data_IF_557088727701
#
_entry.id   IF_557088727701
#
_cell.length_a   1.000
_cell.length_b   1.000
_cell.length_c   1.000
_cell.angle_alpha   90.00
_cell.angle_beta   90.00
_cell.angle_gamma   90.00
#
_symmetry.space_group_name_H-M   'P 1'
#
loop_
_entity.id
_entity.type
_entity.pdbx_description
1 polymer ?
#
# COMPACT_ATOMS: atom_id res chain seq x y z
N UNK A 1 -60.63 -18.88 20.47
CA UNK A 1 -59.79 -17.82 20.75
C UNK A 1 -58.10 -18.07 21.52
N UNK A 2 -57.79 -18.34 20.01
CA UNK A 2 -56.39 -19.01 20.24
C UNK A 2 -55.20 -17.56 20.21
N UNK A 3 -54.09 -17.75 21.06
CA UNK A 3 -52.89 -16.66 21.02
C UNK A 3 -52.31 -16.74 20.21
N UNK A 4 -52.05 -15.93 19.29
CA UNK A 4 -50.76 -15.65 18.49
C UNK A 4 -49.58 -15.36 19.16
N UNK A 5 -48.27 -15.68 19.00
CA UNK A 5 -47.37 -15.56 19.80
C UNK A 5 -46.51 -15.04 18.49
N UNK A 6 -45.83 -13.75 19.05
CA UNK A 6 -45.07 -12.89 18.19
C UNK A 6 -43.22 -13.35 18.37
N UNK A 7 -42.84 -14.33 17.37
CA UNK A 7 -41.45 -14.58 17.37
C UNK A 7 -40.78 -13.64 16.41
N UNK A 8 -40.12 -12.61 16.69
CA UNK A 8 -39.17 -12.05 15.99
C UNK A 8 -37.95 -12.69 15.57
N UNK A 9 -38.22 -13.02 14.18
CA UNK A 9 -36.78 -13.61 13.32
C UNK A 9 -35.57 -12.98 13.43
N UNK A 10 -34.74 -13.42 14.26
CA UNK A 10 -33.09 -12.91 14.36
C UNK A 10 -32.42 -13.27 13.12
N UNK A 11 -32.42 -12.16 12.26
CA UNK A 11 -31.52 -12.33 10.90
C UNK A 11 -30.09 -13.13 11.63
N UNK A 12 -29.51 -14.14 10.76
CA UNK A 12 -28.52 -15.08 10.80
C UNK A 12 -27.18 -14.24 10.05
N UNK A 13 -26.66 -13.23 10.35
CA UNK A 13 -25.68 -12.86 9.07
C UNK A 13 -24.73 -13.93 9.00
N UNK A 14 -24.52 -14.50 7.65
CA UNK A 14 -23.81 -15.19 7.36
C UNK A 14 -21.86 -14.98 7.46
N UNK A 15 -21.39 -14.95 8.74
CA UNK A 15 -20.03 -15.27 8.93
C UNK A 15 -19.47 -16.34 8.56
N UNK A 16 -19.22 -16.87 7.30
CA UNK A 16 -19.30 -18.19 6.91
C UNK A 16 -18.09 -18.01 5.88
N UNK A 17 -18.02 -17.15 5.03
CA UNK A 17 -16.74 -17.59 4.12
C UNK A 17 -15.69 -16.45 4.17
N UNK A 18 -15.67 -15.47 4.96
CA UNK A 18 -14.44 -14.43 4.90
C UNK A 18 -13.09 -15.48 6.02
N UNK A 19 -14.31 -16.08 7.23
CA UNK A 19 -13.27 -17.14 7.89
C UNK A 19 -12.55 -17.79 7.16
N UNK A 20 -13.42 -18.47 6.35
CA UNK A 20 -12.56 -19.78 5.71
C UNK A 20 -11.12 -19.01 4.71
N UNK A 21 -11.59 -17.97 4.14
CA UNK A 21 -10.31 -17.29 3.70
C UNK A 21 -8.83 -17.26 4.84
N UNK A 22 -8.97 -16.92 5.56
CA UNK A 22 -8.29 -16.71 6.71
C UNK A 22 -7.93 -18.11 7.11
N UNK A 23 -8.37 -19.42 7.54
CA UNK A 23 -7.85 -20.78 7.84
C UNK A 23 -7.19 -21.11 6.29
N UNK A 24 -7.41 -21.13 5.53
CA UNK A 24 -7.10 -21.59 4.10
C UNK A 24 -5.96 -21.18 3.98
N UNK A 25 -5.33 -19.39 4.54
CA UNK A 25 -4.52 -19.11 4.13
C UNK A 25 -3.06 -19.45 5.36
N UNK A 26 -3.68 -19.93 6.82
CA UNK A 26 -3.20 -20.30 7.75
C UNK A 26 -2.69 -21.50 7.42
N UNK A 27 -3.38 -22.48 7.00
CA UNK A 27 -2.94 -23.38 6.84
C UNK A 27 -2.14 -23.69 6.06
N UNK A 28 -2.17 -23.32 4.80
CA UNK A 28 -1.16 -23.41 3.86
C UNK A 28 0.46 -22.47 4.60
N UNK A 29 0.34 -21.85 5.01
CA UNK A 29 1.02 -21.28 6.14
C UNK A 29 1.39 -22.41 7.27
N UNK A 30 1.16 -22.93 7.60
CA UNK A 30 1.35 -24.35 8.44
C UNK A 30 2.20 -25.14 7.61
N UNK A 31 1.77 -25.49 6.58
CA UNK A 31 2.22 -26.60 5.73
C UNK A 31 4.17 -26.05 5.11
N UNK A 32 4.04 -24.73 4.85
CA UNK A 32 5.11 -24.44 4.72
C UNK A 32 6.10 -24.07 5.99
N UNK A 33 5.39 -23.57 6.85
CA UNK A 33 6.41 -24.10 8.22
C UNK A 33 6.89 -24.95 8.49
N UNK A 34 6.25 -26.50 8.41
CA UNK A 34 6.41 -27.91 8.65
C UNK A 34 7.83 -28.19 7.44
N UNK A 35 7.07 -27.55 6.48
CA UNK A 35 8.14 -28.13 5.70
C UNK A 35 10.29 -27.38 5.54
N UNK A 36 10.14 -26.64 6.28
CA UNK A 36 11.63 -25.89 7.15
C UNK A 36 11.45 -26.45 8.01
N UNK A 37 10.73 -27.18 9.00
CA UNK A 37 10.52 -27.45 10.12
C UNK A 37 12.01 -28.94 9.84
N UNK A 38 11.65 -29.59 8.82
CA UNK A 38 11.65 -30.85 8.45
C UNK A 38 13.60 -31.01 7.71
N UNK A 39 13.98 -29.42 7.68
CA UNK A 39 15.27 -29.57 7.55
C UNK A 39 15.97 -29.04 8.27
N UNK A 40 15.71 -29.33 9.53
CA UNK A 40 16.17 -29.16 11.14
C UNK A 40 16.46 -28.04 11.78
N UNK A 41 15.21 -27.21 11.24
CA UNK A 41 14.86 -25.77 12.26
C UNK A 41 13.70 -26.07 13.12
N UNK A 42 14.22 -25.49 14.37
CA UNK A 42 13.27 -25.02 15.18
C UNK A 42 12.24 -24.50 14.56
N UNK A 43 10.78 -25.06 15.23
CA UNK A 43 9.21 -24.10 14.54
C UNK A 43 9.95 -22.45 14.92
N UNK A 44 9.89 -22.18 15.39
CA UNK A 44 10.13 -20.89 16.35
C UNK A 44 11.27 -19.68 15.00
N UNK A 45 12.48 -21.02 14.36
CA UNK A 45 13.25 -20.46 13.09
C UNK A 45 12.48 -20.16 12.09
N UNK A 46 11.81 -21.27 11.52
CA UNK A 46 10.77 -22.18 10.70
C UNK A 46 10.19 -21.20 10.26
N UNK A 47 8.81 -20.67 11.77
CA UNK A 47 8.36 -19.40 11.43
C UNK A 47 8.86 -18.34 10.69
N UNK A 48 9.69 -17.80 11.35
CA UNK A 48 10.68 -16.65 10.88
C UNK A 48 11.09 -16.90 10.10
N UNK A 49 12.29 -17.76 8.75
CA UNK A 49 12.46 -18.03 8.09
C UNK A 49 11.56 -17.76 6.80
N UNK A 50 10.46 -18.53 7.09
CA UNK A 50 8.86 -18.52 5.45
C UNK A 50 8.78 -17.58 5.83
N UNK A 51 8.57 -16.43 6.39
CA UNK A 51 8.06 -14.88 6.59
C UNK A 51 9.56 -14.22 5.94
N UNK A 52 10.85 -14.39 5.88
CA UNK A 52 11.98 -13.75 5.21
C UNK A 52 11.86 -14.16 4.11
N UNK A 53 11.45 -15.54 3.34
CA UNK A 53 11.41 -15.96 2.04
C UNK A 53 10.18 -15.14 1.33
N UNK A 54 9.08 -15.26 2.03
CA UNK A 54 7.84 -14.85 1.02
C UNK A 54 7.92 -13.37 1.36
N UNK A 55 8.46 -12.89 2.04
CA UNK A 55 8.54 -10.94 1.87
C UNK A 55 9.96 -10.48 1.66
N UNK A 56 10.64 -10.37 2.14
CA UNK A 56 11.84 -9.76 1.72
C UNK A 56 13.10 -10.60 1.33
N UNK A 57 13.63 -11.73 1.14
CA UNK A 57 14.99 -12.36 1.41
C UNK A 57 16.02 -12.07 1.58
N UNK A 58 15.79 -11.22 2.55
CA UNK A 58 16.81 -10.60 3.67
C UNK A 58 16.07 -10.47 4.80
N UNK A 59 17.26 -10.33 5.87
CA UNK A 59 16.93 -9.88 7.36
C UNK A 59 18.08 -9.55 8.31
N UNK A 60 18.09 -8.92 9.35
CA UNK A 60 18.78 -8.62 10.34
C UNK A 60 18.35 -9.68 11.72
N UNK A 61 19.78 -9.62 12.17
CA UNK A 61 19.16 -10.23 13.74
C UNK A 61 18.64 -9.83 14.67
N UNK A 62 18.36 -8.20 14.73
CA UNK A 62 17.26 -7.69 15.52
C UNK A 62 16.26 -8.00 15.16
N UNK A 63 15.68 -8.24 14.03
CA UNK A 63 14.44 -9.30 13.77
C UNK A 63 13.93 -10.46 14.21
N UNK A 64 15.31 -11.10 14.36
CA UNK A 64 14.74 -12.60 14.46
C UNK A 64 14.93 -12.55 15.63
N UNK A 65 15.78 -11.77 16.95
CA UNK A 65 15.57 -11.38 18.08
C UNK A 65 13.95 -10.63 18.49
N UNK A 66 13.48 -9.66 18.01
CA UNK A 66 12.19 -9.34 18.01
C UNK A 66 11.21 -10.75 18.16
N UNK A 67 11.61 -10.74 16.41
CA UNK A 67 10.42 -12.04 16.97
C UNK A 67 10.12 -12.98 17.66
N UNK A 68 11.28 -13.30 17.59
CA UNK A 68 11.57 -14.75 18.91
C UNK A 68 11.31 -14.32 20.20
N UNK A 69 11.21 -12.85 20.39
CA UNK A 69 11.61 -13.01 22.07
C UNK A 69 12.67 -13.38 22.50
N UNK A 70 13.95 -12.86 22.13
CA UNK A 70 15.42 -13.43 22.84
C UNK A 70 16.19 -11.92 23.00
N UNK A 71 17.12 -12.08 23.59
CA UNK A 71 18.08 -10.78 23.36
C UNK A 71 18.66 -11.15 22.00
N UNK A 72 18.62 -9.49 21.58
CA UNK A 72 19.79 -9.31 20.53
C UNK A 72 21.04 -9.57 20.49
N UNK A 73 21.79 -10.05 19.46
CA UNK A 73 23.44 -10.46 19.75
C UNK A 73 23.28 -11.08 21.17
N UNK A 74 22.29 -11.88 21.82
CA UNK A 74 22.89 -12.81 22.16
C UNK A 74 23.16 -14.61 21.93
N UNK A 75 23.76 -15.19 22.19
CA UNK A 75 24.35 -17.04 21.40
C UNK A 75 23.28 -17.65 20.86
N UNK A 76 21.65 -17.41 21.14
CA UNK A 76 20.66 -18.02 20.44
C UNK A 76 20.41 -17.36 19.17
N UNK A 77 20.51 -16.21 19.01
CA UNK A 77 20.29 -15.35 17.38
C UNK A 77 21.50 -15.58 17.07
N UNK A 78 23.06 -15.54 17.48
CA UNK A 78 24.13 -16.05 16.36
C UNK A 78 23.99 -17.40 16.27
N UNK A 79 24.11 -18.31 16.89
CA UNK A 79 23.71 -20.01 16.31
C UNK A 79 22.68 -20.43 15.22
N UNK A 80 21.73 -19.39 15.17
CA UNK A 80 20.79 -19.80 14.13
C UNK A 80 21.66 -19.17 12.82
N UNK A 81 21.73 -17.30 12.67
CA UNK A 81 22.89 -16.98 11.95
C UNK A 81 23.56 -17.72 11.13
N UNK A 82 24.64 -18.55 12.19
CA UNK A 82 25.88 -19.04 12.16
C UNK A 82 25.72 -20.52 11.43
N UNK A 83 24.40 -21.07 11.80
CA UNK A 83 23.89 -22.27 11.22
C UNK A 83 23.63 -21.43 9.32
N UNK A 84 22.41 -20.78 9.10
CA UNK A 84 22.51 -20.57 7.72
C UNK A 84 23.54 -19.99 6.98
N UNK A 85 24.57 -19.82 7.72
CA UNK A 85 25.65 -19.20 6.75
C UNK A 85 26.36 -20.69 6.39
N UNK A 86 26.76 -21.19 7.37
CA UNK A 86 27.65 -22.99 7.32
C UNK A 86 26.67 -23.59 6.68
N UNK A 87 25.71 -24.11 6.47
CA UNK A 87 24.61 -24.77 5.75
C UNK A 87 24.54 -24.33 4.28
N UNK A 88 25.22 -23.03 4.08
CA UNK A 88 24.70 -22.37 2.17
C UNK A 88 23.26 -21.99 2.09
N UNK A 89 22.78 -21.65 2.77
CA UNK A 89 20.84 -21.45 3.33
C UNK A 89 21.03 -20.04 2.66
N UNK A 90 22.41 -18.93 3.81
CA UNK A 90 22.43 -17.45 3.36
C UNK A 90 23.81 -17.04 2.81
N UNK A 91 23.90 -16.24 2.38
CA UNK A 91 24.46 -15.04 2.48
C UNK A 91 24.98 -13.92 3.52
N UNK A 92 25.77 -14.21 4.43
CA UNK A 92 26.20 -12.40 5.09
C UNK A 92 27.00 -11.38 4.22
N UNK A 93 25.90 -10.31 4.02
CA UNK A 93 26.02 -9.33 3.54
C UNK A 93 27.24 -7.84 4.83
N UNK A 94 28.47 -7.97 4.35
CA UNK A 94 28.67 -6.67 5.79
C UNK A 94 28.83 -5.43 5.14
N UNK A 95 28.21 -4.36 6.30
CA UNK A 95 28.23 -3.13 6.23
C UNK A 95 29.40 -2.45 6.19
N UNK A 96 29.46 -1.68 5.62
CA UNK A 96 30.89 -0.80 5.86
C UNK A 96 30.95 -0.54 7.16
N UNK A 97 29.67 0.07 7.71
CA UNK A 97 29.76 0.51 9.17
C UNK A 97 30.08 -1.21 10.04
N UNK A 98 30.74 -1.37 10.48
CA UNK A 98 31.23 -2.67 10.90
C UNK A 98 30.64 -3.41 11.91
N UNK A 99 29.32 -3.12 12.26
CA UNK A 99 28.30 -3.62 13.66
C UNK A 99 26.70 -4.42 12.46
N UNK A 100 26.59 -4.20 11.68
CA UNK A 100 25.10 -3.89 11.15
C UNK A 100 25.55 -5.56 9.90
N UNK A 101 24.90 -6.64 10.03
CA UNK A 101 24.90 -7.73 9.75
C UNK A 101 23.63 -8.16 8.41
N UNK A 102 23.59 -8.17 7.42
CA UNK A 102 22.43 -8.13 6.67
C UNK A 102 22.84 -9.70 5.87
N UNK A 103 21.72 -10.32 6.10
CA UNK A 103 21.91 -11.85 5.95
C UNK A 103 20.91 -11.83 4.56
N UNK A 104 21.06 -12.54 3.66
CA UNK A 104 20.07 -12.83 2.45
C UNK A 104 20.09 -14.41 2.05
N UNK A 105 18.83 -14.49 1.83
CA UNK A 105 18.64 -16.13 2.07
C UNK A 105 18.23 -16.43 0.34
N UNK A 106 18.64 -16.89 -0.09
CA UNK A 106 18.83 -17.27 -1.19
C UNK A 106 19.03 -19.11 -1.65
N UNK A 107 19.07 -19.68 -1.14
CA UNK A 107 19.13 -21.24 -1.11
C UNK A 107 18.17 -21.66 -1.79
N UNK A 108 18.05 -22.14 -3.60
CA UNK A 108 16.97 -22.69 -4.36
C UNK A 108 16.08 -23.69 -3.42
N UNK A 109 16.48 -24.62 -2.84
CA UNK A 109 15.76 -25.89 -2.52
C UNK A 109 14.86 -25.57 -1.16
N UNK A 110 15.32 -24.40 -0.67
CA UNK A 110 14.74 -24.36 0.61
C UNK A 110 13.49 -22.78 -0.12
N UNK A 111 13.33 -22.47 -1.05
CA UNK A 111 11.97 -21.70 -2.11
C UNK A 111 11.49 -22.72 -2.41
N UNK A 112 11.87 -24.00 -2.95
CA UNK A 112 10.94 -24.67 -3.38
C UNK A 112 10.52 -25.74 -2.59
N UNK A 113 10.82 -26.06 -1.21
CA UNK A 113 10.09 -26.45 -0.26
C UNK A 113 8.66 -25.76 0.18
N UNK A 114 8.77 -24.22 0.01
CA UNK A 114 7.65 -23.43 0.80
C UNK A 114 6.81 -22.96 -0.97
N UNK A 115 7.38 -23.86 -1.92
CA UNK A 115 6.04 -23.52 -3.29
C UNK A 115 6.56 -22.21 -3.98
N UNK A 116 7.79 -21.71 -3.35
CA UNK A 116 8.09 -20.36 -3.90
C UNK A 116 9.41 -20.31 -5.11
N UNK A 117 9.70 -21.21 -5.68
CA UNK A 117 11.05 -21.67 -6.27
C UNK A 117 11.35 -20.22 -7.32
N UNK A 118 10.53 -19.44 -7.74
CA UNK A 118 10.73 -18.66 -8.65
C UNK A 118 10.74 -17.11 -7.77
N UNK A 119 10.99 -17.43 -7.00
CA UNK A 119 10.69 -16.00 -6.07
C UNK A 119 12.25 -14.96 -6.50
N UNK A 120 11.36 -13.69 -6.54
CA UNK A 120 12.38 -12.64 -6.36
C UNK A 120 13.42 -12.46 -5.35
N UNK A 121 13.23 -13.04 -4.35
CA UNK A 121 13.41 -12.69 -3.18
C UNK A 121 14.80 -13.62 -2.86
N UNK A 122 15.02 -14.67 -3.65
CA UNK A 122 16.21 -15.58 -3.29
C UNK A 122 17.63 -14.76 -4.53
N UNK A 123 16.81 -14.02 -5.42
CA UNK A 123 17.85 -13.76 -6.75
C UNK A 123 18.58 -12.21 -5.95
N UNK A 124 20.14 -12.03 -6.59
CA UNK A 124 20.99 -10.92 -6.04
C UNK A 124 19.82 -9.67 -6.07
N UNK A 125 20.27 -8.68 -5.09
CA UNK A 125 19.67 -7.85 -4.68
C UNK A 125 20.72 -6.26 -4.24
N UNK A 126 20.24 -5.22 -4.84
CA UNK A 126 20.63 -3.91 -4.57
C UNK A 126 20.59 -3.54 -3.54
N UNK A 127 21.72 -3.10 -3.03
CA UNK A 127 21.77 -2.22 -1.19
C UNK A 127 20.73 -1.38 -1.35
N UNK A 128 20.00 -0.33 -1.97
CA UNK A 128 18.44 0.00 -1.80
C UNK A 128 17.57 -0.74 -1.65
N UNK A 129 17.41 -1.62 -2.80
CA UNK A 129 16.38 -3.27 -2.42
C UNK A 129 16.65 -3.62 -1.38
N UNK A 130 17.83 -3.81 -0.64
CA UNK A 130 17.66 -4.55 0.57
C UNK A 130 17.37 -3.38 2.02
N UNK A 131 17.46 -2.47 1.25
CA UNK A 131 16.97 -1.66 2.98
C UNK A 131 15.50 -1.89 2.95
N UNK A 132 14.39 -1.45 1.40
CA UNK A 132 13.55 -1.47 1.23
C UNK A 132 12.67 -2.88 1.83
N UNK A 133 13.19 -3.75 1.64
CA UNK A 133 13.34 -5.40 2.24
C UNK A 133 13.00 -5.51 3.76
N UNK A 134 13.93 -4.89 4.09
CA UNK A 134 14.36 -4.74 5.28
C UNK A 134 13.44 -4.09 6.05
N UNK A 135 12.87 -3.10 5.44
CA UNK A 135 11.81 -2.19 5.96
C UNK A 135 10.19 -2.54 6.01
N UNK A 136 9.85 -3.60 4.68
CA UNK A 136 8.83 -4.71 4.79
C UNK A 136 8.82 -5.54 5.89
N UNK A 137 9.74 -5.76 5.90
CA UNK A 137 9.67 -7.28 6.96
C UNK A 137 9.39 -6.58 8.25
N UNK A 138 10.22 -5.76 9.00
CA UNK A 138 9.59 -4.67 9.55
C UNK A 138 8.12 -4.82 10.01
N UNK A 139 7.59 -3.91 9.02
CA UNK A 139 6.37 -3.63 8.87
C UNK A 139 5.60 -4.53 9.15
N UNK A 140 5.82 -6.13 8.86
CA UNK A 140 5.30 -7.22 8.68
C UNK A 140 5.42 -7.95 9.97
N UNK A 141 6.23 -7.54 10.61
CA UNK A 141 6.66 -8.35 12.04
C UNK A 141 5.65 -7.72 13.14
N UNK A 142 5.51 -6.26 12.57
CA UNK A 142 4.66 -5.35 13.62
C UNK A 142 3.02 -6.21 13.69
N UNK A 143 2.79 -7.38 12.72
CA UNK A 143 0.92 -7.13 12.68
C UNK A 143 1.32 -9.02 12.68
N UNK A 144 1.71 -9.59 13.90
CA UNK A 144 2.01 -11.15 13.97
C UNK A 144 0.35 -12.42 14.18
N UNK A 145 -0.71 -11.28 14.07
CA UNK A 145 -1.55 -11.84 14.10
C UNK A 145 -2.61 -11.98 12.38
N UNK A 146 -1.80 -11.16 11.21
CA UNK A 146 -2.10 -11.36 9.77
C UNK A 146 -1.31 -12.30 9.29
N UNK A 147 -2.34 -13.43 8.78
CA UNK A 147 -2.02 -14.52 7.79
C UNK A 147 -1.78 -13.36 5.98
N UNK A 148 -0.36 -13.92 5.65
CA UNK A 148 0.04 -12.78 4.22
C UNK A 148 -0.13 -13.44 3.18
N UNK A 149 -0.90 -12.85 2.16
CA UNK A 149 -0.76 -13.21 1.28
C UNK A 149 0.33 -13.04 -0.08
N UNK A 150 1.23 -13.50 -0.19
CA UNK A 150 2.26 -13.03 -1.26
C UNK A 150 2.41 -13.05 -1.99
N UNK A 151 1.85 -14.45 -2.81
CA UNK A 151 2.41 -14.45 -4.31
C UNK A 151 0.91 -13.87 -5.20
N UNK A 152 1.45 -13.47 -6.54
CA UNK A 152 0.28 -13.20 -7.21
C UNK A 152 -0.98 -14.20 -7.25
N UNK A 153 -1.11 -15.50 -7.13
CA UNK A 153 -1.70 -15.93 -7.34
C UNK A 153 -2.59 -16.17 -5.94
N UNK A 154 -2.03 -16.60 -5.06
CA UNK A 154 -3.07 -16.34 -3.84
C UNK A 154 -4.01 -14.98 -3.83
N UNK A 155 -3.10 -13.84 -4.27
CA UNK A 155 -4.49 -12.66 -4.33
C UNK A 155 -5.04 -12.77 -5.38
N UNK A 156 -5.38 -13.04 -6.51
CA UNK A 156 -5.87 -13.90 -7.29
C UNK A 156 -7.06 -14.53 -6.84
N UNK A 157 -7.06 -15.37 -5.96
CA UNK A 157 -7.63 -16.59 -5.64
C UNK A 157 -8.43 -15.53 -5.01
N UNK A 158 -7.93 -14.93 -3.85
CA UNK A 158 -8.49 -14.10 -3.08
C UNK A 158 -9.75 -13.15 -3.45
N UNK A 159 -9.25 -12.29 -4.07
CA UNK A 159 -10.20 -11.37 -5.02
C UNK A 159 -11.10 -12.15 -6.25
N UNK A 160 -10.76 -13.20 -6.53
CA UNK A 160 -11.69 -13.87 -7.27
C UNK A 160 -13.09 -14.62 -6.77
N UNK A 161 -12.39 -14.82 -4.80
CA UNK A 161 -13.59 -15.34 -4.22
C UNK A 161 -14.75 -13.91 -3.61
N UNK A 162 -14.13 -13.32 -3.10
CA UNK A 162 -14.89 -12.15 -2.73
C UNK A 162 -15.61 -11.25 -3.74
N UNK A 163 -15.42 -11.54 -5.44
CA UNK A 163 -16.32 -11.16 -6.58
C UNK A 163 -17.65 -11.78 -6.68
N UNK A 164 -16.95 -13.43 -6.41
CA UNK A 164 -18.29 -14.48 -6.49
C UNK A 164 -19.00 -14.25 -5.41
N UNK A 165 -18.80 -14.07 -3.72
CA UNK A 165 -19.69 -13.34 -2.70
C UNK A 165 -20.45 -12.43 -3.49
N UNK A 166 -19.81 -11.12 -3.80
CA UNK A 166 -20.89 -10.15 -3.98
C UNK A 166 -21.85 -10.31 -5.27
N UNK A 167 -21.66 -11.24 -6.30
CA UNK A 167 -22.69 -11.67 -7.18
C UNK A 167 -23.66 -12.89 -6.55
N UNK A 168 -23.16 -13.17 -5.83
CA UNK A 168 -24.11 -14.61 -5.04
C UNK A 168 -25.13 -13.42 -4.50
N UNK A 169 -24.60 -12.31 -3.74
CA UNK A 169 -25.37 -11.07 -2.93
C UNK A 169 -26.27 -10.49 -3.72
N UNK A 170 -25.94 -9.89 -5.33
CA UNK A 170 -26.56 -9.26 -6.01
C UNK A 170 -27.16 -9.43 -7.18
N UNK A 171 -27.56 -11.00 -7.34
CA UNK A 171 -28.75 -11.61 -7.57
C UNK A 171 -30.34 -11.03 -7.14
N UNK A 172 -30.47 -10.10 -7.12
CA UNK A 172 -31.84 -9.13 -6.65
C UNK A 172 -31.79 -7.83 -8.01
N UNK A 173 -31.13 -7.56 -8.02
CA UNK A 173 -31.01 -5.99 -9.52
C UNK A 173 -29.92 -6.48 -10.41
N UNK A 174 -30.81 -6.38 -11.68
CA UNK A 174 -29.60 -6.33 -12.97
C UNK A 174 -28.90 -5.05 -13.19
N UNK A 175 -27.61 -5.28 -13.42
CA UNK A 175 -26.70 -4.05 -13.85
C UNK A 175 -26.17 -4.48 -14.87
N UNK A 176 -26.63 -3.95 -16.07
CA UNK A 176 -25.86 -3.57 -17.16
C UNK A 176 -24.47 -2.76 -16.99
N UNK A 177 -23.63 -4.01 -17.77
CA UNK A 177 -22.35 -3.09 -17.94
C UNK A 177 -21.05 -3.88 -18.35
N UNK A 178 -21.27 -5.27 -19.13
CA UNK A 178 -20.34 -6.22 -19.64
C UNK A 178 -19.14 -5.62 -20.48
N UNK A 179 -18.36 -4.83 -20.53
CA UNK A 179 -17.30 -4.02 -21.03
C UNK A 179 -15.91 -4.75 -20.69
N UNK A 180 -15.61 -5.85 -20.87
CA UNK A 180 -14.30 -6.72 -21.41
C UNK A 180 -13.13 -6.44 -19.89
N UNK A 181 -13.59 -6.44 -18.64
CA UNK A 181 -12.86 -5.98 -17.84
C UNK A 181 -11.61 -7.51 -17.87
N UNK A 182 -10.27 -7.07 -18.32
CA UNK A 182 -8.90 -7.64 -18.35
C UNK A 182 -8.91 -7.71 -16.56
N UNK A 183 -9.09 -9.41 -16.22
CA UNK A 183 -8.79 -9.40 -14.90
C UNK A 183 -7.31 -8.90 -14.35
N UNK A 184 -7.49 -7.44 -14.18
CA UNK A 184 -6.55 -6.35 -13.14
C UNK A 184 -5.78 -7.22 -12.16
N UNK A 185 -4.68 -7.13 -12.55
CA UNK A 185 -3.59 -8.22 -12.26
C UNK A 185 -2.85 -7.39 -10.84
N UNK A 186 -3.17 -8.07 -9.52
CA UNK A 186 -2.84 -7.50 -7.98
C UNK A 186 -1.19 -7.86 -8.29
N UNK A 187 -0.58 -6.57 -7.93
CA UNK A 187 1.05 -6.78 -7.79
C UNK A 187 1.24 -7.25 -6.90
N UNK A 188 2.27 -8.62 -7.39
CA UNK A 188 3.10 -9.37 -5.96
C UNK A 188 4.20 -8.67 -5.21
N UNK A 189 3.97 -7.21 -5.58
CA UNK A 189 5.23 -6.41 -4.75
C UNK A 189 4.61 -6.27 -3.55
N UNK A 190 3.19 -6.02 -2.84
CA UNK A 190 2.85 -5.32 -2.33
C UNK A 190 2.33 -6.60 -1.21
N UNK A 191 2.44 -6.95 0.22
CA UNK A 191 1.95 -7.82 0.46
C UNK A 191 0.27 -7.71 0.97
N UNK A 192 -0.86 -8.69 0.80
CA UNK A 192 -2.30 -8.26 1.29
C UNK A 192 -2.19 -9.57 2.60
N UNK A 193 -2.17 -8.87 3.76
CA UNK A 193 -2.75 -9.27 4.96
C UNK A 193 -4.37 -9.92 5.16
N UNK A 194 -4.56 -11.10 6.02
CA UNK A 194 -6.07 -11.32 6.60
C UNK A 194 -5.66 -11.02 7.46
N UNK A 195 -6.80 -10.35 8.68
CA UNK A 195 -6.99 -10.72 9.55
C UNK A 195 -7.77 -11.77 10.33
N UNK A 196 -7.90 -12.09 11.18
CA UNK A 196 -8.82 -13.55 11.81
C UNK A 196 -10.16 -13.09 11.58
N UNK A 197 -10.95 -12.11 11.37
CA UNK A 197 -12.47 -11.24 11.10
C UNK A 197 -12.55 -11.34 9.90
N UNK A 198 -11.51 -11.32 9.07
CA UNK A 198 -12.08 -11.67 7.30
C UNK A 198 -11.37 -10.03 6.88
N UNK A 199 -11.05 -9.50 8.09
CA UNK A 199 -10.67 -7.88 7.18
C UNK A 199 -9.63 -8.01 5.95
N UNK A 200 -9.33 -7.32 5.28
CA UNK A 200 -8.42 -6.97 4.69
C UNK A 200 -7.16 -6.05 4.47
N UNK A 201 -5.74 -6.08 4.85
CA UNK A 201 -4.90 -5.53 5.04
C UNK A 201 -4.02 -4.99 4.13
N UNK A 202 -3.87 -3.79 3.41
CA UNK A 202 -3.16 -3.59 2.74
C UNK A 202 -2.52 -3.00 3.25
N UNK A 203 -0.65 -3.43 2.73
CA UNK A 203 0.47 -2.69 3.23
C UNK A 203 1.32 -1.85 2.28
N UNK A 204 1.17 -0.92 2.33
CA UNK A 204 2.13 0.71 1.64
C UNK A 204 3.09 0.67 2.51
N UNK A 205 4.55 0.91 1.79
CA UNK A 205 5.77 1.32 2.05
C UNK A 205 6.24 2.07 1.47
N UNK A 206 5.83 3.75 1.61
CA UNK A 206 6.40 5.14 1.52
C UNK A 206 8.24 4.84 1.48
N UNK A 207 8.70 4.85 -0.11
CA UNK A 207 10.48 4.83 -0.20
C UNK A 207 10.60 6.01 -0.66
N UNK A 208 9.73 7.22 -0.70
CA UNK A 208 10.15 8.34 -1.39
C UNK A 208 9.29 9.29 -1.01
N UNK A 209 9.68 10.72 -0.93
CA UNK A 209 8.23 11.96 -1.11
C UNK A 209 7.40 12.25 -1.99
N UNK A 210 7.65 11.34 -3.23
CA UNK A 210 6.76 11.38 -3.83
C UNK A 210 5.57 11.00 -3.76
N UNK A 211 4.37 11.13 -4.44
CA UNK A 211 3.22 10.29 -4.23
C UNK A 211 2.46 9.87 -5.27
N UNK A 212 3.23 9.72 -6.58
CA UNK A 212 2.69 9.10 -7.48
C UNK A 212 2.63 7.76 -7.75
N UNK A 213 3.45 7.17 -7.17
CA UNK A 213 3.68 5.25 -7.23
C UNK A 213 3.03 5.38 -5.91
N UNK A 214 2.41 6.33 -5.06
CA UNK A 214 1.55 5.83 -4.04
C UNK A 214 -0.50 5.87 -4.80
N UNK A 215 -0.56 6.72 -5.92
CA UNK A 215 -1.82 6.73 -6.58
C UNK A 215 -1.52 5.62 -7.56
N UNK A 216 -0.66 5.27 -7.82
CA UNK A 216 -0.29 3.93 -8.78
C UNK A 216 -0.86 2.87 -7.69
N UNK A 217 -0.29 2.63 -6.41
CA UNK A 217 -0.32 1.61 -5.81
C UNK A 217 -2.40 1.43 -5.56
N UNK A 218 -2.62 2.76 -5.02
CA UNK A 218 -4.08 2.50 -4.75
C UNK A 218 -4.79 2.35 -6.19
N UNK A 219 -4.81 3.10 -7.05
CA UNK A 219 -5.26 2.49 -8.65
C UNK A 219 -5.21 1.04 -8.39
N UNK A 220 -4.10 0.39 -8.72
CA UNK A 220 -4.22 -1.13 -8.90
C UNK A 220 -4.59 -2.03 -7.80
N UNK A 221 -5.12 -1.35 -6.52
CA UNK A 221 -6.22 -2.17 -5.66
C UNK A 221 -7.40 -1.55 -5.37
N UNK A 222 -7.94 -0.79 -6.10
CA UNK A 222 -9.20 0.12 -6.12
C UNK A 222 -10.65 -1.27 -6.24
N UNK A 223 -10.58 -1.96 -7.07
CA UNK A 223 -11.05 -3.29 -7.11
C UNK A 223 -11.45 -3.87 -5.70
N UNK A 224 -9.95 -4.01 -4.84
CA UNK A 224 -10.27 -5.30 -3.63
C UNK A 224 -10.83 -3.87 -3.09
N UNK A 225 -10.85 -2.86 -2.72
CA UNK A 225 -11.08 -1.66 -1.90
C UNK A 225 -12.61 -2.45 -2.11
N UNK A 226 -13.00 -2.06 -3.51
CA UNK A 226 -14.49 -2.34 -3.75
C UNK A 226 -15.48 -3.47 -3.11
N UNK A 227 -14.42 -4.57 -3.18
CA UNK A 227 -14.92 -5.86 -3.09
C UNK A 227 -15.03 -6.21 -1.96
N UNK A 228 -14.05 -5.94 -1.58
CA UNK A 228 -13.41 -6.70 0.32
C UNK A 228 -14.51 -6.28 1.45
N UNK A 229 -15.35 -6.59 2.11
CA UNK A 229 -16.51 -6.21 2.98
C UNK A 229 -15.83 -5.28 3.77
N UNK A 230 -14.76 -5.37 4.69
CA UNK A 230 -14.06 -4.84 5.40
C UNK A 230 -12.44 -4.74 5.20
N UNK A 231 -11.96 -3.13 4.84
CA UNK A 231 -10.60 -3.23 4.53
C UNK A 231 -9.57 -2.50 5.82
N UNK A 232 -8.57 -2.32 6.00
CA UNK A 232 -7.48 -1.51 6.07
C UNK A 232 -6.43 -1.16 4.95
N UNK A 233 -6.92 0.25 4.88
CA UNK A 233 -4.70 0.61 4.10
C UNK A 233 -3.80 0.79 5.12
N UNK A 234 -3.13 0.26 5.42
CA UNK A 234 -1.66 0.68 6.49
C UNK A 234 -0.50 0.74 5.67
N UNK A 235 -0.34 2.36 5.79
CA UNK A 235 0.57 3.12 5.77
C UNK A 235 2.02 3.50 6.83
N UNK A 236 3.25 2.37 6.16
CA UNK A 236 3.78 2.33 6.72
C UNK A 236 5.72 3.81 6.61
N UNK A 237 5.32 4.27 7.31
CA UNK A 237 6.73 5.30 6.91
C UNK A 237 8.05 4.81 7.70
N UNK A 238 9.11 5.35 7.16
CA UNK A 238 10.47 5.28 7.57
C UNK A 238 10.25 6.71 8.05
N UNK A 239 11.06 6.34 9.61
CA UNK A 239 11.68 7.71 10.00
C UNK A 239 11.63 9.03 8.80
N UNK A 240 12.99 8.83 8.70
CA UNK A 240 12.96 9.88 7.36
C UNK A 240 11.98 10.74 6.41
N UNK A 241 10.53 9.82 6.18
CA UNK A 241 9.57 10.65 5.57
C UNK A 241 8.50 10.38 5.76
N UNK A 242 8.77 10.71 7.76
CA UNK A 242 7.37 11.35 8.62
C UNK A 242 7.13 12.56 8.07
N UNK A 243 7.78 13.49 7.48
CA UNK A 243 7.42 15.28 6.89
C UNK A 243 6.62 14.92 5.69
N UNK A 244 6.91 13.48 5.11
CA UNK A 244 5.98 13.46 3.88
C UNK A 244 4.38 13.25 4.18
N UNK A 245 3.87 12.75 5.27
CA UNK A 245 2.95 12.27 6.09
C UNK A 245 1.18 13.32 5.59
N UNK A 246 1.61 14.46 5.30
CA UNK A 246 0.24 15.05 5.18
C UNK A 246 0.10 15.16 3.80
N UNK A 247 1.69 14.92 2.61
CA UNK A 247 1.29 14.71 1.32
C UNK A 247 0.64 13.44 0.91
N UNK A 248 0.81 12.34 1.34
CA UNK A 248 0.24 11.43 1.62
C UNK A 248 -1.55 11.04 2.13
N UNK A 249 -1.77 12.00 2.97
CA UNK A 249 -2.84 12.01 3.33
C UNK A 249 -4.04 12.93 2.50
N UNK A 250 -3.54 13.86 2.18
CA UNK A 250 -3.60 14.47 0.46
C UNK A 250 -4.51 13.17 -0.31
N UNK A 251 -3.07 12.96 -0.43
CA UNK A 251 -3.40 11.61 -1.55
C UNK A 251 -4.47 10.53 -1.64
N UNK A 252 -4.84 10.59 0.10
CA UNK A 252 -6.12 9.49 0.31
C UNK A 252 -7.71 10.18 -0.11
N UNK A 253 -7.41 11.58 0.77
CA UNK A 253 -8.59 12.40 0.56
C UNK A 253 -8.95 12.81 -0.99
N UNK A 254 -7.86 12.25 -1.86
CA UNK A 254 -8.18 12.75 -3.14
C UNK A 254 -8.89 11.85 -3.61
N UNK A 255 -8.04 10.42 -3.50
CA UNK A 255 -8.01 9.27 -4.63
C UNK A 255 -9.35 8.59 -3.74
N UNK A 256 -9.63 8.40 -2.55
CA UNK A 256 -10.90 7.84 -1.53
C UNK A 256 -11.87 8.32 -1.08
N UNK A 257 -11.55 9.71 -0.51
CA UNK A 257 -12.64 10.28 0.55
C UNK A 257 -13.53 11.23 0.14
N UNK A 258 -12.81 11.96 -1.57
CA UNK A 258 -13.47 12.69 -2.46
C UNK A 258 -13.36 12.10 -4.27
N UNK A 259 -14.66 10.96 -4.10
CA UNK A 259 -14.61 10.47 -5.37
C UNK A 259 -15.39 11.53 -6.55
N UNK A 260 -15.39 11.49 -7.22
CA UNK A 260 -15.55 12.09 -8.50
C UNK A 260 -16.77 11.79 -8.90
N UNK A 261 -17.57 12.57 -9.17
CA UNK A 261 -18.89 12.18 -9.67
C UNK A 261 -18.46 12.02 -10.97
N UNK A 262 -19.71 10.72 -11.67
CA UNK A 262 -19.56 10.12 -12.89
C UNK A 262 -19.53 11.15 -14.58
N UNK A 263 -20.56 12.29 -13.60
CA UNK A 263 -20.85 12.99 -15.30
C UNK A 263 -18.96 13.79 -15.17
N UNK A 264 -18.69 14.61 -13.86
CA UNK A 264 -17.09 15.25 -13.92
C UNK A 264 -16.34 14.07 -14.40
N UNK A 265 -16.31 12.73 -14.41
CA UNK A 265 -15.47 11.72 -14.91
C UNK A 265 -15.60 11.61 -16.30
N UNK A 266 -16.62 11.96 -16.90
CA UNK A 266 -17.15 12.14 -18.84
C UNK A 266 -16.76 12.95 -19.30
N UNK A 267 -16.45 14.43 -18.29
CA UNK A 267 -15.61 15.63 -18.77
C UNK A 267 -14.20 15.46 -19.08
N UNK A 268 -13.69 14.97 -17.76
CA UNK A 268 -12.10 14.43 -17.70
C UNK A 268 -11.60 13.66 -18.56
N UNK A 269 -12.57 12.52 -18.96
CA UNK A 269 -12.00 11.82 -20.46
C UNK A 269 -12.26 12.68 -21.77
N UNK A 270 -13.09 13.06 -21.99
CA UNK A 270 -13.31 14.25 -23.61
C UNK A 270 -12.04 15.09 -23.26
N UNK A 271 -11.90 16.04 -21.96
CA UNK A 271 -10.63 16.51 -22.07
C UNK A 271 -9.25 16.06 -21.90
N UNK A 272 -9.31 15.28 -21.57
CA UNK A 272 -7.68 14.24 -21.87
C UNK A 272 -7.72 13.67 -23.24
N UNK A 273 -8.97 13.74 -23.84
CA UNK A 273 -8.99 12.65 -25.37
C UNK A 273 -8.00 13.81 -26.09
N UNK A 274 -8.90 15.19 -25.78
CA UNK A 274 -8.56 16.44 -26.89
C UNK A 274 -7.35 17.30 -26.21
N UNK A 275 -6.88 17.03 -25.29
CA UNK A 275 -5.96 17.52 -25.01
C UNK A 275 -4.16 16.94 -25.69
N UNK A 276 -4.64 15.29 -25.61
CA UNK A 276 -3.84 14.51 -26.32
C UNK A 276 -3.87 14.92 -28.05
N UNK A 277 -4.89 14.96 -28.13
CA UNK A 277 -5.30 15.39 -29.89
C UNK A 277 -4.42 17.15 -30.24
N UNK A 278 -4.47 17.22 -29.26
CA UNK A 278 -3.91 18.82 -29.52
C UNK A 278 -2.14 19.10 -29.28
N UNK A 279 -2.10 18.06 -28.64
CA UNK A 279 -0.48 18.17 -28.20
C UNK A 279 0.33 16.96 -29.69
N UNK A 280 -0.75 16.26 -30.11
CA UNK A 280 -0.69 15.69 -31.06
C UNK A 280 0.09 16.93 -32.38
N UNK A 281 -0.94 17.87 -32.52
CA UNK A 281 -0.79 18.48 -33.68
C UNK A 281 -2.24 18.31 -34.79
N UNK A 282 -3.23 17.16 -34.03
CA UNK A 282 -4.37 16.96 -34.81
C UNK A 282 -5.49 18.37 -34.99
N UNK A 283 -5.76 18.78 -36.07
CA UNK A 283 -6.78 19.54 -36.33
C UNK A 283 -7.85 19.46 -35.47
N UNK A 284 -7.97 20.71 -34.74
CA UNK A 284 -9.47 20.13 -33.58
C UNK A 284 -10.21 21.62 -34.34
N UNK A 285 -11.99 21.04 -34.27
CA UNK A 285 -12.79 22.15 -33.94
C UNK A 285 -12.73 23.39 -33.18
N UNK A 286 -13.35 24.72 -33.85
CA UNK A 286 -13.36 25.64 -32.85
C UNK A 286 -13.82 25.49 -31.58
N UNK A 287 -14.99 24.74 -31.38
CA UNK A 287 -15.90 24.50 -30.04
C UNK A 287 -15.20 23.58 -29.16
N UNK A 288 -14.49 22.30 -29.96
CA UNK A 288 -13.23 21.54 -28.99
C UNK A 288 -12.16 22.64 -28.61
N UNK A 289 -11.78 23.32 -29.48
CA UNK A 289 -10.63 24.27 -28.76
C UNK A 289 -11.16 25.41 -27.30
N UNK A 290 -12.30 25.77 -27.69
CA UNK A 290 -12.57 26.86 -26.72
C UNK A 290 -12.87 25.35 -25.40
N UNK A 291 -13.53 24.47 -25.66
CA UNK A 291 -13.67 23.70 -24.37
C UNK A 291 -11.85 23.11 -23.90
N UNK A 292 -11.11 22.88 -24.79
CA UNK A 292 -10.04 22.52 -23.83
C UNK A 292 -9.05 23.77 -23.02
N UNK A 293 -9.35 25.08 -23.73
CA UNK A 293 -9.27 26.62 -22.82
C UNK A 293 -10.16 26.52 -21.82
N UNK A 294 -11.25 26.34 -21.74
CA UNK A 294 -12.04 26.66 -20.33
C UNK A 294 -12.09 25.23 -19.07
N UNK A 295 -11.55 23.94 -19.91
CA UNK A 295 -11.06 22.90 -19.40
C UNK A 295 -9.73 23.19 -18.31
N UNK A 296 -8.39 24.02 -19.33
CA UNK A 296 -7.74 24.16 -18.74
C UNK A 296 -7.66 25.24 -17.84
N UNK A 297 -8.85 25.77 -17.57
CA UNK A 297 -8.92 26.78 -15.88
C UNK A 297 -9.37 25.94 -15.11
N UNK A 298 -10.45 24.44 -15.32
CA UNK A 298 -11.02 23.94 -14.24
C UNK A 298 -10.12 22.93 -13.81
N UNK A 299 -9.49 21.94 -15.07
CA UNK A 299 -8.53 20.95 -14.49
C UNK A 299 -7.26 20.98 -14.77
N UNK A 300 -7.03 22.56 -14.94
CA UNK A 300 -5.64 22.89 -14.36
C UNK A 300 -4.97 22.45 -13.12
N UNK A 301 -5.29 21.71 -12.16
CA UNK A 301 -5.32 21.58 -10.63
C UNK A 301 -3.70 20.69 -10.67
N UNK A 302 -3.48 20.77 -9.65
CA UNK A 302 -2.22 19.59 -9.66
C UNK A 302 -2.89 18.14 -9.70
N UNK A 303 -3.82 17.81 -8.46
CA UNK A 303 -4.77 16.54 -8.66
C UNK A 303 -4.92 16.21 -10.54
N UNK A 304 -5.70 17.05 -11.12
CA UNK A 304 -5.83 16.10 -12.73
C UNK A 304 -4.55 16.43 -13.69
N UNK A 305 -3.73 17.13 -13.57
CA UNK A 305 -2.32 17.33 -14.22
C UNK A 305 -1.97 15.88 -13.87
N UNK A 306 -1.57 15.12 -12.16
CA UNK A 306 -1.16 14.15 -12.50
C UNK A 306 -1.98 12.92 -12.81
N UNK A 307 -3.17 13.48 -12.75
CA UNK A 307 -4.01 12.41 -13.18
C UNK A 307 -3.59 11.72 -14.78
N UNK A 308 -4.19 12.95 -15.38
CA UNK A 308 -3.88 13.20 -16.68
C UNK A 308 -2.29 12.24 -17.23
N UNK A 309 -1.22 12.21 -16.44
CA UNK A 309 0.36 11.81 -16.58
C UNK A 309 -0.10 10.51 -16.35
N UNK A 310 -0.84 9.87 -15.24
CA UNK A 310 -1.14 8.52 -15.44
C UNK A 310 -2.32 7.97 -16.45
N UNK A 311 -2.91 8.84 -17.11
CA UNK A 311 -4.08 8.07 -18.04
C UNK A 311 -3.15 7.99 -19.42
N UNK A 312 -2.06 8.88 -19.82
CA UNK A 312 -1.26 8.48 -20.35
C UNK A 312 -0.42 6.62 -20.52
N UNK A 313 0.19 6.74 -19.42
CA UNK A 313 0.28 5.20 -19.52
C UNK A 313 -0.53 4.19 -19.13
N UNK A 314 -1.58 4.49 -18.84
CA UNK A 314 -2.77 3.57 -17.81
C UNK A 314 -4.15 3.53 -18.60
N UNK A 315 -4.18 4.37 -19.59
CA UNK A 315 -5.83 4.45 -19.78
C UNK A 315 -6.91 4.68 -18.88
N UNK A 316 -7.87 4.57 -19.69
CA UNK A 316 -9.63 4.75 -18.60
C UNK A 316 -8.98 4.13 -17.08
N UNK A 317 -8.13 3.41 -16.75
CA UNK A 317 -8.11 2.63 -15.27
C UNK A 317 -8.02 3.71 -14.54
N UNK A 318 -7.57 4.22 -14.67
CA UNK A 318 -7.28 5.68 -13.90
C UNK A 318 -8.21 6.33 -13.09
N UNK A 319 -9.73 6.45 -13.74
CA UNK A 319 -10.30 6.45 -12.97
C UNK A 319 -11.62 5.53 -12.28
N UNK A 320 -11.27 4.31 -12.26
CA UNK A 320 -11.75 3.89 -11.52
C UNK A 320 -11.85 3.28 -9.64
N UNK A 321 -10.87 3.94 -9.59
CA UNK A 321 -10.46 4.21 -7.80
C UNK A 321 -11.28 5.48 -7.57
N UNK A 322 -10.91 7.09 -8.19
CA UNK A 322 -11.46 8.02 -7.90
C UNK A 322 -13.00 7.87 -8.17
N UNK A 323 -13.65 7.17 -8.33
CA UNK A 323 -15.29 7.48 -9.57
C UNK A 323 -15.79 6.68 -8.37
N UNK A 324 -15.63 5.46 -7.10
CA UNK A 324 -15.89 4.32 -6.66
C UNK A 324 -16.74 5.10 -5.16
N UNK A 325 -18.10 5.21 -5.36
CA UNK A 325 -18.93 5.56 -4.27
C UNK A 325 -18.85 4.20 -3.00
N UNK A 326 -18.42 3.05 -3.48
CA UNK A 326 -18.24 2.24 -2.66
C UNK A 326 -17.01 1.97 -1.82
N UNK A 327 -15.76 2.58 -2.31
CA UNK A 327 -14.62 2.58 -1.30
C UNK A 327 -15.07 3.91 -0.26
N UNK A 328 -15.48 5.12 -0.68
CA UNK A 328 -16.00 6.32 0.22
C UNK A 328 -16.99 5.92 1.25
N UNK A 329 -18.02 5.34 0.89
CA UNK A 329 -19.42 4.77 1.75
C UNK A 329 -17.96 3.89 2.72
N UNK A 330 -17.27 2.79 2.52
CA UNK A 330 -16.92 2.03 3.32
C UNK A 330 -15.97 2.55 4.36
N UNK A 331 -15.27 3.73 3.91
CA UNK A 331 -14.82 4.47 5.08
C UNK A 331 -15.61 5.67 5.70
N UNK A 332 -16.36 6.09 5.12
CA UNK A 332 -17.95 6.57 5.99
C UNK A 332 -18.54 5.95 7.11
N UNK A 333 -18.54 4.44 6.55
CA UNK A 333 -19.08 3.05 7.89
C UNK A 333 -18.38 2.46 8.93
N UNK A 334 -16.70 2.89 8.30
CA UNK A 334 -15.84 2.27 9.24
C UNK A 334 -15.32 1.12 8.79
N UNK A 335 -16.43 0.38 7.76
CA UNK A 335 -15.75 -0.70 7.28
C UNK A 335 -14.49 -0.65 6.32
N UNK A 336 -13.97 0.32 5.45
CA UNK A 336 -12.80 0.58 5.41
C UNK A 336 -11.91 1.64 6.60
N UNK A 337 -10.50 1.46 6.81
CA UNK A 337 -10.17 2.41 7.47
C UNK A 337 -8.70 2.63 7.24
N UNK A 338 -7.80 4.29 7.23
CA UNK A 338 -6.67 4.10 6.99
C UNK A 338 -5.75 4.32 8.24
N UNK A 339 -5.02 3.75 8.09
CA UNK A 339 -3.54 4.15 9.27
C UNK A 339 -2.59 4.32 9.20
N UNK A 340 -1.66 4.84 10.38
CA UNK A 340 -0.64 5.39 9.62
C UNK A 340 0.55 4.65 10.59
N UNK A 341 1.88 4.15 10.18
CA UNK A 341 2.67 3.89 11.68
C UNK A 341 4.01 4.20 11.11
N UNK A 342 4.78 4.55 11.85
CA UNK A 342 6.28 4.81 12.13
C UNK A 342 7.06 4.00 12.13
N UNK A 343 8.11 3.31 11.12
CA UNK A 343 8.43 2.42 11.66
C UNK A 343 9.58 2.58 12.93
N UNK A 344 10.03 1.81 14.01
CA UNK A 344 10.70 2.35 14.92
C UNK A 344 12.35 2.22 14.75
N UNK A 345 13.08 1.08 13.35
CA UNK A 345 14.21 1.21 13.17
C UNK A 345 14.27 1.98 12.12
N UNK A 346 15.83 2.83 11.94
CA UNK A 346 16.22 3.40 11.50
C UNK A 346 17.31 2.51 10.30
N UNK A 347 17.43 2.75 8.92
CA UNK A 347 18.69 1.66 8.14
C UNK A 347 19.46 2.80 7.43
N UNK A 348 19.74 4.25 8.01
CA UNK A 348 20.55 5.02 7.36
C UNK A 348 22.09 4.43 7.28
N UNK A 349 22.35 3.55 8.62
CA UNK A 349 23.45 3.13 8.78
C UNK A 349 24.41 2.03 7.54
N UNK A 350 22.94 1.79 6.89
CA UNK A 350 23.16 0.84 5.88
C UNK A 350 23.59 1.18 4.39
N UNK A 351 23.27 2.68 4.57
CA UNK A 351 23.51 3.55 3.78
C UNK A 351 24.96 2.96 2.46
N UNK A 352 26.12 2.89 3.34
CA UNK A 352 27.16 2.52 2.87
C UNK A 352 26.91 1.49 1.59
N UNK A 353 26.06 0.39 1.81
CA UNK A 353 26.20 -0.60 0.88
C UNK A 353 25.77 -0.12 -0.77
N UNK A 354 25.49 1.29 -0.59
CA UNK A 354 25.03 2.07 -1.75
C UNK A 354 26.00 2.83 -2.73
N UNK A 355 27.52 2.09 -2.02
CA UNK A 355 28.73 2.58 -2.35
C UNK A 355 29.81 1.43 -2.15
N UNK A 356 29.92 0.91 -3.62
CA UNK A 356 31.04 0.14 -3.92
C UNK A 356 30.78 -1.21 -3.51
N UNK A 357 30.74 -2.17 -4.97
CA UNK A 357 30.54 -3.33 -5.17
C UNK A 357 32.23 -4.10 -4.96
N UNK A 358 32.46 -4.96 -4.54
CA UNK A 358 33.43 -5.41 -3.43
C UNK A 358 34.78 -5.98 -5.11
N UNK A 359 35.67 -4.89 -4.57
CA UNK A 359 36.83 -4.94 -5.38
C UNK A 359 37.80 -6.05 -4.54
N UNK A 360 38.39 -6.86 -5.15
CA UNK A 360 38.94 -8.06 -4.54
C UNK A 360 40.24 -7.58 -3.45
N UNK A 361 40.55 -8.59 -2.78
CA UNK A 361 41.37 -7.68 -1.32
C UNK A 361 43.45 -7.82 -1.44
N UNK A 362 43.70 -6.69 -1.28
CA UNK A 362 45.06 -6.41 -1.39
C UNK A 362 45.02 -5.94 0.06
N UNK A 363 46.41 -6.24 0.67
CA UNK A 363 47.15 -6.43 1.66
C UNK A 363 47.09 -5.03 2.76
N UNK A 364 46.88 -5.50 4.13
CA UNK A 364 47.54 -4.20 5.41
C UNK A 364 48.43 -4.06 5.36
N UNK A 365 48.42 -2.69 5.34
CA UNK A 365 49.83 -2.14 6.08
C UNK A 365 49.41 -1.23 7.24
N UNK A 366 50.00 -1.37 8.06
CA UNK A 366 50.14 -0.48 9.43
C UNK A 366 50.14 1.08 9.68
N UNK A 367 48.90 1.55 10.90
CA UNK A 367 49.26 2.89 10.76
C UNK A 367 48.53 3.51 12.00
N UNK A 368 48.96 3.05 13.00
CA UNK A 368 48.76 3.47 14.91
C UNK A 368 48.47 5.29 14.48
N UNK A 369 47.44 5.87 14.87
CA UNK A 369 47.59 6.87 15.53
C UNK A 369 47.13 7.07 16.70
N UNK A 370 46.73 7.44 17.88
CA UNK A 370 46.13 7.37 19.27
C UNK A 370 45.95 8.56 19.66
N UNK A 371 45.05 9.09 20.57
CA UNK A 371 44.83 10.36 21.12
C UNK A 371 43.53 11.21 21.22
N UNK A 372 42.64 10.35 22.05
CA UNK A 372 42.29 11.29 23.24
C UNK A 372 41.52 12.43 23.74
N UNK A 373 39.99 12.27 24.12
CA UNK A 373 39.81 13.07 25.23
C UNK A 373 38.71 14.57 24.86
N UNK A 374 37.39 13.95 25.49
CA UNK A 374 36.69 15.00 26.72
C UNK A 374 36.23 16.08 26.64
N UNK A 375 34.65 16.01 26.85
CA UNK A 375 33.51 16.98 27.89
C UNK A 375 32.46 17.39 27.34
N UNK A 376 31.46 16.96 28.18
CA UNK A 376 30.82 17.24 28.98
C UNK A 376 29.63 18.48 28.14
N UNK A 377 28.55 18.60 28.79
CA UNK A 377 27.81 18.30 29.99
C UNK A 377 26.20 19.10 29.16
N UNK A 378 24.91 18.06 29.48
CA UNK A 378 23.82 18.55 30.25
C UNK A 378 23.10 19.59 29.84
N UNK A 379 22.01 18.99 29.09
CA UNK A 379 20.12 20.16 29.65
C UNK A 379 19.99 20.80 28.89
N UNK A 380 18.54 21.35 28.80
CA UNK A 380 17.48 20.84 29.30
C UNK A 380 16.16 21.43 28.51
N UNK A 381 15.07 21.39 28.87
CA UNK A 381 13.37 21.81 28.87
C UNK A 381 12.80 22.55 27.97
N UNK A 382 12.01 21.88 27.45
CA UNK A 382 10.47 22.00 26.45
C UNK A 382 9.70 22.86 27.48
N UNK A 383 9.35 23.66 27.01
CA UNK A 383 7.62 24.38 27.39
C UNK A 383 6.81 23.50 27.07
N UNK A 384 5.82 22.69 27.96
CA UNK A 384 4.77 22.60 27.12
C UNK A 384 3.39 23.70 27.49
N UNK A 385 3.07 23.94 26.53
CA UNK A 385 1.50 24.99 26.87
C UNK A 385 -0.02 24.11 26.73
N UNK A 386 -0.84 24.13 27.71
CA UNK A 386 -1.77 24.11 28.43
C UNK A 386 -2.77 25.10 27.62
N UNK A 387 -4.17 24.63 27.03
CA UNK A 387 -5.22 25.37 26.99
C UNK A 387 -5.19 25.93 25.84
N UNK A 388 -6.64 26.04 25.77
CA UNK A 388 -7.00 26.81 23.91
C UNK A 388 -7.49 28.13 24.10
N UNK A 389 -7.74 28.86 22.95
CA UNK A 389 -8.25 30.20 22.71
C UNK A 389 -9.71 30.09 22.75
N UNK A 390 -10.66 30.75 23.00
CA UNK A 390 -11.63 30.99 22.62
C UNK A 390 -12.27 31.17 21.27
N UNK A 391 -13.40 30.20 20.84
CA UNK A 391 -13.53 30.24 20.35
C UNK A 391 -15.18 31.38 19.70
N UNK A 392 -15.22 32.15 18.74
CA UNK A 392 -16.46 32.82 18.37
C UNK A 392 -17.67 32.09 18.02
N UNK A 393 -18.65 32.54 17.82
CA UNK A 393 -20.30 31.86 17.83
C UNK A 393 -20.16 31.36 16.35
N UNK A 394 -20.81 30.22 16.48
CA UNK A 394 -20.82 29.41 14.63
C UNK A 394 -20.84 30.31 13.62
N UNK A 395 -20.13 30.91 12.82
CA UNK A 395 -20.74 31.36 11.33
C UNK A 395 -21.24 30.05 10.46
N UNK A 396 -22.19 29.93 9.79
CA UNK A 396 -22.67 29.03 9.02
C UNK A 396 -21.69 28.58 8.16
N UNK A 397 -21.66 27.03 8.04
CA UNK A 397 -20.48 26.72 7.49
C UNK A 397 -20.48 26.90 6.24
N UNK A 398 -19.05 27.63 5.49
CA UNK A 398 -19.10 28.09 4.35
C UNK A 398 -18.91 26.85 3.35
N UNK A 399 -19.92 26.67 2.82
CA UNK A 399 -19.86 25.44 1.58
C UNK A 399 -18.49 24.92 0.97
N UNK A 400 -18.63 23.51 1.42
CA UNK A 400 -16.94 22.85 0.48
C UNK A 400 -16.65 23.32 -0.55
N UNK A 401 -15.31 23.57 -0.90
CA UNK A 401 -14.41 23.83 -1.79
C UNK A 401 -15.11 23.18 -2.92
N UNK A 402 -15.60 21.94 -3.07
CA UNK A 402 -16.13 21.11 -3.82
C UNK A 402 -17.65 21.63 -3.84
N UNK A 403 -17.84 21.52 -3.13
CA UNK A 403 -19.90 22.10 -3.32
C UNK A 403 -19.82 23.35 -4.13
N UNK A 404 -18.42 24.27 -3.88
CA UNK A 404 -18.55 25.64 -4.54
C UNK A 404 -18.21 25.76 -6.17
N UNK A 405 -17.26 24.53 -5.88
CA UNK A 405 -17.13 24.49 -7.48
C UNK A 405 -17.62 23.26 -8.76
N UNK A 406 -18.67 22.83 -7.82
CA UNK A 406 -20.06 22.07 -8.17
C UNK A 406 -21.07 23.08 -8.76
N UNK A 407 -20.81 23.62 -7.78
CA UNK A 407 -22.43 25.52 -8.13
C UNK A 407 -21.95 25.86 -9.21
N UNK A 408 -20.73 26.42 -9.03
CA UNK A 408 -20.37 27.02 -10.37
C UNK A 408 -20.43 26.27 -11.53
N UNK A 409 -19.75 25.21 -11.17
CA UNK A 409 -19.78 24.04 -12.49
C UNK A 409 -21.12 24.24 -13.48
N UNK A 410 -22.16 24.04 -12.66
CA UNK A 410 -23.65 23.67 -12.55
C UNK A 410 -23.97 25.02 -13.52
N UNK A 411 -23.56 25.99 -12.81
CA UNK A 411 -23.88 27.37 -13.29
C UNK A 411 -23.50 27.80 -14.68
N UNK A 412 -22.54 27.49 -14.96
CA UNK A 412 -21.61 27.51 -16.29
C UNK A 412 -22.04 26.84 -17.40
N UNK A 413 -22.14 25.39 -17.23
CA UNK A 413 -22.81 24.40 -18.14
C UNK A 413 -24.42 25.15 -18.36
N UNK A 414 -25.36 25.44 -17.26
CA UNK A 414 -26.51 26.31 -17.64
C UNK A 414 -26.60 27.29 -18.44
N UNK A 415 -25.48 28.37 -18.39
CA UNK A 415 -25.61 29.49 -18.83
C UNK A 415 -25.08 29.47 -20.53
N UNK A 416 -24.01 28.34 -20.93
CA UNK A 416 -23.53 27.75 -21.82
C UNK A 416 -24.55 27.10 -22.74
N UNK A 417 -25.62 26.04 -22.05
CA UNK A 417 -26.79 25.89 -22.59
C UNK A 417 -28.07 26.72 -23.16
N UNK A 418 -27.99 27.63 -22.12
CA UNK A 418 -28.78 29.00 -22.48
C UNK A 418 -28.10 30.03 -23.60
N UNK A 419 -27.05 29.70 -24.32
CA UNK A 419 -26.49 30.49 -25.33
C UNK A 419 -26.91 29.36 -26.31
N UNK A 420 -26.74 28.28 -26.04
CA UNK A 420 -26.95 27.00 -27.19
C UNK A 420 -28.12 27.60 -27.89
N UNK A 421 -29.50 27.91 -27.15
CA UNK A 421 -30.73 27.84 -26.88
C UNK A 421 -31.46 29.18 -27.64
N UNK A 422 -29.85 30.31 -27.71
CA UNK A 422 -30.43 31.40 -28.22
C UNK A 422 -29.97 31.54 -29.38
N UNK A 423 -29.12 30.57 -29.93
CA UNK A 423 -28.02 30.83 -31.09
C UNK A 423 -29.20 29.97 -32.26
N UNK A 424 -30.13 29.10 -31.63
CA UNK A 424 -31.63 28.39 -32.49
C UNK A 424 -32.53 29.02 -32.74
N UNK A 425 -32.60 29.86 -33.15
CA UNK A 425 -34.15 30.64 -33.70
C UNK A 425 -33.47 30.83 -34.99
N UNK A 426 -34.89 30.36 -36.07
CA UNK A 426 -34.47 30.39 -37.62
C UNK A 426 -34.24 31.85 -38.02
#
# INVERSE_FOLDING_TARGET
MFTSDGRGLRGTVLHGTHSFSFDEARAAQAQRIQAVIDCGFTERQARFLVLVMRHAGVCVPRQYASFAGIAHGGRRCHVFFDKLVRCGYAHEIRCVHNRARVFHVHHKPLYFLIGEVTSRYRRSLSPRLAVERLMRLDAILMMPNIEWLATASEKAGYLARLRADVSVDASQTPSMDDGSATPLKLSSAFPIGLERDGRAVLLYLPTEPSTEPFRSFLQAHATLLRVAPTWTLRLVFPRPLDRAYDAYQAVIHEELESPLHSATIGELKSYFEDRLKAARGEPLHPQTQSFLNLGAKVFGTPRFTAMYQRWLRHGNAVFEGPSSPAIAAALNSGCGRVESVVLPHVYRHLAPLVADAPSRPEPMTRGLRRGLRRGHRRGNIAPRALNPRPQPPPEEPPLSITEQMDLEWRRLVEWDKAQKALEVRP
#
